data_IF_253442074993
#
_entry.id   IF_253442074993
#
_cell.length_a   1.000
_cell.length_b   1.000
_cell.length_c   1.000
_cell.angle_alpha   90.00
_cell.angle_beta   90.00
_cell.angle_gamma   90.00
#
_symmetry.space_group_name_H-M   'P 1'
#
loop_
_entity.id
_entity.type
_entity.pdbx_description
1 polymer ?
#
# COMPACT_ATOMS: atom_id res chain seq x y z
N UNK A 1 -5.81 -9.46 -40.75
CA UNK A 1 -5.21 -8.52 -40.57
C UNK A 1 -5.19 -8.48 -38.90
N UNK A 2 -5.46 -9.27 -38.30
CA UNK A 2 -5.78 -9.65 -36.49
C UNK A 2 -4.86 -10.59 -35.91
N UNK A 3 -3.45 -10.78 -36.84
CA UNK A 3 -2.93 -12.10 -35.96
C UNK A 3 -1.65 -11.05 -35.30
N UNK A 4 -1.12 -10.12 -35.06
CA UNK A 4 -0.23 -9.46 -35.11
C UNK A 4 -0.54 -8.76 -33.34
N UNK A 5 -1.93 -8.50 -33.03
CA UNK A 5 -2.06 -8.01 -31.88
C UNK A 5 -2.02 -8.91 -30.77
N UNK A 6 -1.49 -10.71 -31.03
CA UNK A 6 -1.31 -11.58 -29.61
C UNK A 6 -0.10 -11.83 -29.32
N UNK A 7 0.98 -11.31 -29.75
CA UNK A 7 2.39 -11.11 -29.98
C UNK A 7 2.61 -9.53 -28.56
N UNK A 8 1.78 -8.65 -28.51
CA UNK A 8 2.13 -7.81 -27.40
C UNK A 8 1.46 -8.43 -25.75
N UNK A 9 2.18 -9.19 -25.56
CA UNK A 9 2.14 -10.54 -24.47
C UNK A 9 1.09 -9.66 -23.11
N UNK A 10 0.40 -10.39 -22.92
CA UNK A 10 -1.11 -10.57 -21.78
C UNK A 10 -0.11 -9.72 -20.60
N UNK A 11 -0.21 -8.15 -20.17
CA UNK A 11 0.45 -8.62 -19.24
C UNK A 11 -0.21 -9.43 -17.49
N UNK A 12 0.99 -9.94 -17.47
CA UNK A 12 0.84 -10.90 -16.36
C UNK A 12 0.07 -10.60 -14.64
N UNK A 13 -0.85 -11.19 -14.10
CA UNK A 13 -1.31 -10.97 -12.84
C UNK A 13 -0.65 -11.68 -11.71
N UNK A 14 -0.23 -11.18 -10.86
CA UNK A 14 0.67 -11.88 -9.76
C UNK A 14 -0.25 -11.73 -8.75
N UNK A 15 -0.06 -12.59 -7.69
CA UNK A 15 -0.76 -12.86 -6.19
C UNK A 15 0.74 -12.92 -5.25
N UNK A 16 0.22 -11.93 -4.06
CA UNK A 16 1.71 -12.10 -3.14
C UNK A 16 0.94 -13.32 -2.10
N UNK A 17 2.24 -14.58 -1.99
CA UNK A 17 1.85 -15.63 -1.32
C UNK A 17 2.70 -15.52 -0.17
N UNK A 18 2.19 -16.00 1.27
CA UNK A 18 3.26 -16.73 2.28
C UNK A 18 4.49 -17.16 1.85
N UNK A 19 5.63 -16.83 1.83
CA UNK A 19 6.64 -17.58 1.82
C UNK A 19 8.05 -16.52 2.62
N UNK A 20 8.42 -17.48 3.78
CA UNK A 20 9.75 -17.12 4.40
C UNK A 20 11.34 -16.77 3.98
N UNK A 21 11.13 -17.30 2.54
CA UNK A 21 12.23 -17.13 2.00
C UNK A 21 11.69 -15.60 0.46
N UNK A 22 11.05 -15.25 0.58
CA UNK A 22 9.57 -14.52 0.09
C UNK A 22 10.88 -12.97 0.17
N UNK A 23 10.97 -12.51 -1.38
CA UNK A 23 11.21 -10.82 -1.01
C UNK A 23 11.03 -9.74 -0.45
N UNK A 24 10.13 -10.01 -0.94
CA UNK A 24 8.66 -8.87 0.02
C UNK A 24 8.45 -9.10 1.16
N UNK A 25 8.19 -7.96 1.85
CA UNK A 25 7.62 -8.06 3.67
C UNK A 25 6.47 -7.34 3.65
N UNK A 26 5.35 -7.74 4.18
CA UNK A 26 4.89 -6.68 4.69
C UNK A 26 4.55 -6.92 6.56
N UNK A 27 4.35 -5.43 7.00
CA UNK A 27 4.82 -5.54 8.33
C UNK A 27 6.09 -5.39 8.82
N UNK A 28 6.57 -6.13 9.91
CA UNK A 28 7.70 -5.69 10.76
C UNK A 28 8.21 -3.96 11.53
N UNK A 29 9.48 -4.09 11.96
CA UNK A 29 9.45 -3.08 12.57
C UNK A 29 10.10 -2.11 11.36
N UNK A 30 9.98 -0.85 11.27
CA UNK A 30 10.33 0.39 10.32
C UNK A 30 12.09 0.34 10.22
N UNK A 31 12.72 0.44 9.56
CA UNK A 31 13.97 0.50 9.26
C UNK A 31 14.60 1.60 10.24
N UNK A 32 15.26 1.42 11.02
CA UNK A 32 16.43 2.77 11.84
C UNK A 32 16.40 3.96 11.09
N UNK A 33 17.11 3.66 10.01
CA UNK A 33 17.57 4.65 8.63
C UNK A 33 15.95 5.62 8.34
N UNK A 34 14.81 4.64 8.07
CA UNK A 34 13.78 5.45 7.41
C UNK A 34 13.01 6.56 8.55
N UNK A 35 13.04 7.53 7.64
CA UNK A 35 12.34 8.69 8.29
C UNK A 35 11.13 8.89 7.45
N UNK A 36 9.79 9.14 8.55
CA UNK A 36 8.10 9.37 8.18
C UNK A 36 8.19 10.72 7.75
N UNK A 37 7.47 11.46 7.02
CA UNK A 37 7.51 12.43 6.75
C UNK A 37 6.78 13.15 7.51
N UNK A 38 7.04 14.75 7.90
CA UNK A 38 6.35 15.70 8.78
C UNK A 38 5.04 15.84 8.44
N UNK A 39 3.95 15.94 8.98
CA UNK A 39 3.07 16.09 8.56
C UNK A 39 1.58 16.41 9.41
N UNK A 40 0.44 16.80 9.40
CA UNK A 40 -0.47 17.23 10.65
C UNK A 40 -1.97 16.59 10.82
N UNK A 41 -1.21 15.31 10.31
CA UNK A 41 -2.51 14.45 10.30
C UNK A 41 -3.30 14.41 10.94
N UNK A 42 -4.77 14.28 11.65
CA UNK A 42 -5.43 13.65 12.61
C UNK A 42 -4.09 12.15 13.67
N UNK A 43 -3.97 11.43 12.67
CA UNK A 43 -2.96 9.97 12.28
C UNK A 43 -1.97 10.08 11.76
N UNK A 44 -0.61 9.47 12.58
CA UNK A 44 0.26 9.44 11.58
C UNK A 44 0.10 8.61 10.79
N UNK A 45 1.12 8.35 9.84
CA UNK A 45 1.48 7.10 8.79
C UNK A 45 2.00 6.06 9.66
N UNK A 46 1.70 4.83 9.02
CA UNK A 46 1.69 3.56 9.48
C UNK A 46 3.13 2.83 8.74
N UNK A 47 3.92 2.49 9.08
CA UNK A 47 4.52 1.96 8.57
C UNK A 47 4.34 0.05 7.83
N UNK A 48 4.03 -0.24 6.47
CA UNK A 48 3.61 -1.32 6.03
C UNK A 48 4.38 -2.23 5.85
N UNK A 49 5.73 -2.12 5.65
CA UNK A 49 7.16 -3.60 5.10
C UNK A 49 7.49 -2.43 3.53
N UNK A 50 7.78 -3.37 2.69
CA UNK A 50 8.68 -3.22 1.72
C UNK A 50 8.05 -3.88 0.67
N UNK A 51 8.14 -3.79 -0.80
CA UNK A 51 8.38 -4.37 -1.90
C UNK A 51 10.07 -4.13 -2.48
N UNK A 52 10.33 -4.78 -2.82
CA UNK A 52 11.79 -5.22 -2.78
C UNK A 52 12.01 -5.35 -5.01
N UNK A 53 13.04 -4.06 -4.94
CA UNK A 53 13.21 -4.31 -6.32
C UNK A 53 14.48 -5.42 -6.77
N UNK A 54 14.89 -6.07 -6.19
CA UNK A 54 15.77 -7.05 -6.72
C UNK A 54 14.95 -8.42 -6.90
N UNK A 55 13.63 -8.48 -6.92
CA UNK A 55 12.61 -9.34 -7.54
C UNK A 55 12.14 -9.12 -8.92
N UNK A 56 12.25 -9.63 -10.06
CA UNK A 56 11.81 -9.52 -11.23
C UNK A 56 10.50 -8.89 -11.91
N UNK A 57 9.63 -9.64 -10.82
CA UNK A 57 8.65 -8.44 -11.30
C UNK A 57 8.28 -6.81 -11.03
N UNK A 58 9.21 -6.78 -10.08
CA UNK A 58 9.46 -5.27 -9.79
C UNK A 58 10.95 -5.04 -9.81
N UNK A 59 11.70 -5.05 -10.77
CA UNK A 59 13.09 -4.83 -10.92
C UNK A 59 13.47 -3.70 -11.93
N UNK A 60 12.00 -3.09 -12.43
CA UNK A 60 11.45 -1.96 -13.03
C UNK A 60 11.50 -0.10 -11.73
N UNK A 61 11.30 -1.07 -10.41
CA UNK A 61 11.42 -0.16 -9.92
C UNK A 61 12.63 0.54 -9.47
N UNK A 62 12.72 1.91 -9.14
CA UNK A 62 14.45 2.48 -9.24
C UNK A 62 15.11 2.12 -8.00
N UNK A 63 14.61 1.81 -6.85
CA UNK A 63 14.90 1.24 -5.56
C UNK A 63 14.21 0.63 -4.59
N UNK A 64 14.53 -0.55 -3.64
CA UNK A 64 13.51 -1.20 -2.70
C UNK A 64 12.53 0.24 -1.96
N UNK A 65 10.68 -0.47 -2.57
CA UNK A 65 10.32 0.50 -1.86
C UNK A 65 9.37 0.68 -0.82
N UNK A 66 9.99 0.86 0.19
CA UNK A 66 9.14 0.89 1.96
C UNK A 66 7.95 1.50 1.48
N UNK A 67 6.89 1.06 2.05
CA UNK A 67 5.55 1.34 1.94
C UNK A 67 4.99 1.88 3.16
N UNK A 68 4.69 3.24 3.05
CA UNK A 68 4.28 3.84 4.33
C UNK A 68 2.62 4.89 3.72
N UNK A 69 2.05 4.63 4.92
CA UNK A 69 0.33 4.95 4.51
C UNK A 69 -0.26 5.43 5.64
N UNK A 70 -1.30 6.58 5.76
CA UNK A 70 -2.27 7.13 6.92
C UNK A 70 -3.21 6.04 6.57
N UNK A 71 -3.23 4.89 6.75
CA UNK A 71 -4.27 3.86 6.76
C UNK A 71 -5.64 4.00 7.42
N UNK A 72 -5.54 4.74 8.57
CA UNK A 72 -6.64 5.16 9.19
C UNK A 72 -7.46 6.13 8.83
N UNK A 73 -7.13 6.91 8.07
CA UNK A 73 -7.80 8.15 7.56
C UNK A 73 -8.33 8.23 6.56
N UNK A 74 -9.30 9.05 6.19
CA UNK A 74 -10.02 9.70 5.40
C UNK A 74 -9.46 9.81 4.32
N UNK A 75 -8.40 9.39 3.59
CA UNK A 75 -7.52 9.55 2.09
C UNK A 75 -8.35 9.59 1.00
N UNK A 76 -8.51 10.55 0.30
CA UNK A 76 -8.66 10.18 -1.17
C UNK A 76 -7.16 9.94 -1.81
N UNK A 77 -6.00 10.54 -2.12
CA UNK A 77 -4.72 10.09 -2.33
C UNK A 77 -4.09 10.47 -1.35
N UNK A 78 -2.46 10.57 -1.45
CA UNK A 78 -1.39 10.58 -0.83
C UNK A 78 -0.13 10.41 -2.15
N UNK A 79 0.42 11.31 -2.11
CA UNK A 79 1.54 11.80 -2.98
C UNK A 79 2.96 11.66 -1.99
N UNK A 80 3.27 10.57 -2.00
CA UNK A 80 5.20 10.99 -1.11
C UNK A 80 6.22 10.76 -2.44
N UNK A 81 7.26 12.08 -2.33
CA UNK A 81 8.49 11.88 -3.26
C UNK A 81 9.23 11.01 -2.30
N UNK A 82 9.82 10.28 -3.26
CA UNK A 82 11.00 9.61 -2.81
C UNK A 82 12.33 9.44 -3.47
N UNK A 83 12.42 10.80 -3.68
CA UNK A 83 13.60 11.29 -3.97
C UNK A 83 15.08 10.74 -3.65
N UNK A 84 14.51 10.65 -2.01
CA UNK A 84 15.78 9.77 -1.39
C UNK A 84 14.74 8.77 -0.33
N UNK A 85 14.94 7.85 -1.24
CA UNK A 85 13.81 6.55 -0.64
C UNK A 85 13.69 6.13 0.86
N UNK A 86 14.79 6.77 1.92
CA UNK A 86 14.82 6.12 3.11
C UNK A 86 14.03 7.65 4.01
N UNK A 87 13.49 8.75 3.09
CA UNK A 87 13.18 9.92 3.95
C UNK A 87 12.03 10.70 2.29
N UNK A 88 11.06 10.09 2.36
CA UNK A 88 10.48 11.05 1.34
C UNK A 88 9.77 12.03 1.80
N UNK A 89 8.96 13.04 1.38
CA UNK A 89 8.59 14.07 1.66
C UNK A 89 6.95 14.07 1.26
N UNK A 90 5.97 14.27 2.02
CA UNK A 90 4.88 14.32 1.23
C UNK A 90 4.44 15.62 0.40
N UNK A 91 4.12 15.42 -0.63
CA UNK A 91 3.62 16.36 -2.20
C UNK A 91 2.38 16.62 -1.58
N UNK A 92 1.14 15.86 -1.65
CA UNK A 92 -0.34 15.89 -1.23
C UNK A 92 -0.47 14.87 -0.73
N UNK A 93 -2.07 14.90 0.50
CA UNK A 93 -2.63 16.35 0.54
C UNK A 93 -1.95 17.05 1.22
N UNK A 94 -2.25 18.80 1.35
CA UNK A 94 -1.79 19.75 1.33
C UNK A 94 -1.86 20.55 2.88
N UNK A 95 -3.35 20.06 2.87
CA UNK A 95 -3.98 20.52 4.17
C UNK A 95 -4.41 19.19 5.18
N UNK A 96 -3.11 18.48 5.33
CA UNK A 96 -3.65 17.06 6.24
C UNK A 96 -3.86 17.36 7.76
N UNK A 97 -4.26 18.48 7.97
CA UNK A 97 -5.15 19.18 9.58
C UNK A 97 -6.23 18.58 8.93
N UNK A 98 -6.83 18.89 7.81
CA UNK A 98 -8.33 18.82 7.71
C UNK A 98 -9.08 17.26 7.43
N UNK A 99 -7.91 16.36 7.41
CA UNK A 99 -8.31 15.00 6.94
C UNK A 99 -8.95 14.16 8.43
N UNK A 100 -9.88 13.58 7.82
CA UNK A 100 -10.85 13.12 9.30
C UNK A 100 -10.12 11.61 9.53
N UNK A 101 -11.47 10.81 10.47
CA UNK A 101 -10.68 9.53 10.49
C UNK A 101 -12.41 9.34 10.89
N UNK A 102 -12.45 8.04 10.77
CA UNK A 102 -13.32 7.44 11.33
C UNK A 102 -13.08 6.93 12.76
N UNK A 103 -12.24 6.37 13.18
CA UNK A 103 -11.54 6.12 14.47
C UNK A 103 -11.87 7.73 15.28
N UNK A 104 -12.17 7.73 16.39
CA UNK A 104 -12.38 9.22 17.15
C UNK A 104 -10.98 9.21 18.14
N UNK A 105 -10.57 7.85 18.59
CA UNK A 105 -9.16 8.07 19.71
C UNK A 105 -7.94 8.38 18.86
N UNK A 106 -7.60 8.18 17.59
CA UNK A 106 -6.60 8.08 17.29
C UNK A 106 -5.91 9.94 17.34
N UNK A 107 -4.34 9.72 17.46
CA UNK A 107 -3.64 10.56 17.94
C UNK A 107 -2.28 10.85 16.41
N UNK A 108 -1.53 11.46 16.59
CA UNK A 108 -0.29 11.54 15.77
C UNK A 108 0.59 10.42 16.92
N UNK A 109 0.68 10.31 18.13
CA UNK A 109 1.29 9.29 18.85
C UNK A 109 0.99 7.71 18.67
N UNK A 110 -0.28 8.15 18.26
CA UNK A 110 -1.12 6.01 17.40
C UNK A 110 0.13 5.67 16.64
N UNK A 111 0.52 4.60 17.31
CA UNK A 111 0.79 3.39 16.77
C UNK A 111 0.76 2.27 16.68
N UNK A 112 0.87 1.82 15.29
CA UNK A 112 0.61 -0.22 15.12
C UNK A 112 1.56 -0.56 14.51
N UNK A 113 2.05 -1.43 14.92
CA UNK A 113 3.23 -1.97 14.62
C UNK A 113 2.93 -3.79 14.27
N UNK A 114 3.27 -4.03 12.85
CA UNK A 114 2.39 -5.49 12.54
C UNK A 114 3.73 -6.21 12.67
N UNK A 115 3.69 -7.35 12.39
CA UNK A 115 4.28 -8.48 12.62
C UNK A 115 5.21 -8.61 11.32
N UNK A 116 5.84 -9.24 11.01
CA UNK A 116 6.91 -9.34 10.20
C UNK A 116 6.34 -10.33 8.68
N UNK A 117 5.51 -10.23 7.80
CA UNK A 117 5.52 -11.47 6.78
C UNK A 117 5.96 -11.61 5.84
N UNK A 118 7.31 -12.44 5.59
CA UNK A 118 7.74 -12.51 4.04
C UNK A 118 6.48 -13.12 2.58
N UNK A 119 7.01 -12.42 2.07
CA UNK A 119 5.92 -12.70 0.69
C UNK A 119 6.59 -12.60 -0.54
N UNK A 120 6.37 -13.85 -1.49
CA UNK A 120 6.62 -14.39 -2.66
C UNK A 120 5.67 -13.94 -4.03
N UNK A 121 5.97 -14.16 -4.91
CA UNK A 121 4.78 -13.65 -5.88
C UNK A 121 4.58 -14.54 -7.17
N UNK A 122 3.27 -14.97 -7.20
CA UNK A 122 2.70 -16.34 -7.59
C UNK A 122 1.93 -15.56 -9.17
N UNK A 123 2.33 -16.21 -10.23
CA UNK A 123 1.33 -15.62 -11.52
C UNK A 123 0.02 -16.00 -10.98
N UNK A 124 -1.69 -15.73 -11.27
CA UNK A 124 -2.86 -16.25 -11.32
C UNK A 124 -3.81 -15.75 -12.00
N UNK A 125 -5.04 -16.23 -12.61
CA UNK A 125 -6.08 -15.75 -13.70
C UNK A 125 -6.53 -14.38 -12.81
N UNK A 126 -6.43 -13.88 -11.35
CA UNK A 126 -7.20 -12.62 -11.23
C UNK A 126 -8.04 -13.27 -10.03
N UNK A 127 -8.38 -11.79 -9.70
CA UNK A 127 -9.42 -12.38 -8.57
C UNK A 127 -11.06 -12.94 -9.03
N UNK A 128 -11.68 -13.40 -8.34
CA UNK A 128 -12.66 -13.94 -8.26
C UNK A 128 -13.50 -14.04 -7.25
N UNK A 129 -14.87 -14.54 -7.07
CA UNK A 129 -15.95 -14.54 -5.93
C UNK A 129 -15.42 -15.60 -5.18
N UNK A 130 -14.96 -16.83 -5.83
CA UNK A 130 -14.55 -17.85 -4.50
C UNK A 130 -12.92 -17.76 -3.91
N UNK A 131 -12.23 -16.33 -4.69
CA UNK A 131 -10.96 -16.31 -4.25
C UNK A 131 -10.80 -14.85 -3.64
N UNK A 132 -11.94 -13.99 -3.85
CA UNK A 132 -11.54 -12.70 -2.90
C UNK A 132 -10.73 -12.36 -1.97
N UNK A 133 -11.27 -13.31 -0.94
CA UNK A 133 -11.21 -13.21 0.35
C UNK A 133 -9.87 -14.00 1.23
N UNK A 134 -9.31 -14.77 -0.33
CA UNK A 134 -7.56 -14.76 0.18
C UNK A 134 -6.67 -14.48 -0.84
N UNK A 135 -6.77 -13.50 -1.58
CA UNK A 135 -5.78 -12.52 -1.58
C UNK A 135 -5.57 -11.99 -1.24
N UNK A 136 -3.62 -12.06 -0.70
CA UNK A 136 -3.26 -11.22 0.38
C UNK A 136 -2.78 -9.83 -0.11
N UNK A 137 -2.76 -9.94 -1.92
CA UNK A 137 -2.50 -8.65 -2.53
C UNK A 137 -2.13 -9.04 -4.25
N UNK A 138 -1.96 -8.16 -4.85
CA UNK A 138 -2.07 -8.19 -6.11
C UNK A 138 -0.75 -7.42 -6.66
N UNK A 139 -0.10 -7.85 -8.15
CA UNK A 139 0.88 -7.06 -8.80
C UNK A 139 0.64 -7.42 -9.92
N UNK A 140 1.35 -6.33 -11.23
CA UNK A 140 1.09 -6.21 -12.22
C UNK A 140 -0.20 -6.31 -13.17
N UNK A 141 -1.44 -5.81 -12.89
CA UNK A 141 -2.31 -4.88 -13.06
C UNK A 141 -3.74 -4.78 -11.94
N UNK A 142 -3.97 -3.85 -11.59
CA UNK A 142 -4.63 -4.00 -10.59
C UNK A 142 -5.92 -4.81 -10.66
N UNK A 143 -6.76 -5.15 -9.60
CA UNK A 143 -8.27 -5.22 -9.77
C UNK A 143 -9.23 -4.04 -9.35
N UNK A 144 -9.55 -3.28 -9.98
CA UNK A 144 -10.34 -2.63 -9.41
C UNK A 144 -11.23 -2.52 -8.51
N UNK A 145 -12.21 -1.84 -7.23
CA UNK A 145 -13.33 -2.35 -6.72
C UNK A 145 -14.07 -1.07 -6.78
N UNK A 146 -13.66 0.05 -7.02
CA UNK A 146 -14.33 0.78 -8.12
C UNK A 146 -13.72 1.49 -9.05
N UNK A 147 -14.59 1.89 -10.44
CA UNK A 147 -14.09 2.92 -11.27
C UNK A 147 -13.03 3.98 -10.92
N UNK A 148 -11.85 3.50 -10.92
CA UNK A 148 -11.03 4.96 -10.68
C UNK A 148 -9.84 5.09 -12.05
N UNK A 149 -9.20 6.61 -12.16
CA UNK A 149 -8.36 6.35 -13.04
C UNK A 149 -7.13 6.41 -12.52
N UNK A 150 -6.39 6.16 -13.43
CA UNK A 150 -5.06 6.03 -12.95
C UNK A 150 -4.12 7.33 -12.25
N UNK A 151 -3.30 7.07 -11.51
CA UNK A 151 -2.75 8.30 -10.64
C UNK A 151 -1.96 9.47 -11.65
N UNK A 152 -1.89 10.37 -12.03
CA UNK A 152 -1.02 11.39 -12.47
C UNK A 152 0.33 11.94 -11.76
N UNK A 153 1.60 11.52 -11.98
CA UNK A 153 1.89 12.06 -10.85
C UNK A 153 2.15 13.89 -10.95
N UNK A 154 2.04 14.70 -10.03
CA UNK A 154 1.87 15.75 -9.38
C UNK A 154 3.18 16.91 -10.07
N UNK A 155 4.06 16.38 -10.35
CA UNK A 155 5.93 16.76 -10.68
C UNK A 155 6.23 16.42 -12.18
N UNK A 156 5.86 15.47 -12.90
CA UNK A 156 5.63 15.19 -14.64
C UNK A 156 4.77 15.58 -15.03
N UNK A 157 3.22 15.46 -14.72
CA UNK A 157 2.45 15.28 -15.34
C UNK A 157 2.16 13.79 -16.17
N UNK A 158 3.15 13.04 -15.90
CA UNK A 158 2.90 11.60 -16.47
C UNK A 158 2.08 10.76 -15.56
N UNK A 159 1.64 9.72 -16.59
CA UNK A 159 0.34 8.85 -15.82
C UNK A 159 1.52 7.72 -15.23
N UNK A 160 1.08 7.39 -13.68
CA UNK A 160 1.86 6.45 -12.78
C UNK A 160 1.91 4.93 -13.41
N UNK A 161 2.75 4.09 -12.62
CA UNK A 161 2.72 2.50 -12.82
C UNK A 161 1.97 2.16 -11.96
N UNK A 162 1.30 1.14 -11.99
CA UNK A 162 1.44 0.53 -10.82
C UNK A 162 1.96 -0.35 -10.09
N UNK A 163 1.93 -0.21 -8.68
CA UNK A 163 2.82 -1.37 -8.30
C UNK A 163 2.20 -2.86 -7.57
N UNK A 164 1.66 -2.35 -6.50
CA UNK A 164 0.67 -3.68 -5.97
C UNK A 164 -0.67 -2.57 -5.11
N UNK A 165 -1.35 -3.75 -5.12
CA UNK A 165 -2.73 -3.58 -4.36
C UNK A 165 -2.44 -4.51 -3.09
N UNK A 166 -2.76 -3.92 -2.50
CA UNK A 166 -2.81 -5.21 -0.63
C UNK A 166 -4.39 -4.73 0.23
N UNK A 167 -4.99 -6.20 0.47
CA UNK A 167 -5.69 -6.38 0.62
C UNK A 167 -6.14 -6.61 2.05
N UNK A 168 -7.34 -5.99 2.87
CA UNK A 168 -7.44 -6.33 4.51
C UNK A 168 -7.23 -7.93 4.62
N UNK A 169 -7.39 -8.36 4.03
CA UNK A 169 -7.40 -9.90 3.58
C UNK A 169 -5.78 -10.92 4.00
N UNK A 170 -4.84 -9.58 3.88
CA UNK A 170 -3.13 -9.96 3.60
C UNK A 170 -2.74 -10.89 5.05
N UNK A 171 -3.70 -10.70 6.24
CA UNK A 171 -3.18 -12.14 7.34
C UNK A 171 -2.02 -11.45 7.76
N UNK A 172 -1.86 -9.93 7.81
CA UNK A 172 -0.74 -9.07 8.67
C UNK A 172 -0.80 -9.22 9.92
N UNK A 173 -0.57 -9.90 11.49
CA UNK A 173 -1.35 -9.52 12.62
C UNK A 173 -0.20 -8.34 13.16
N UNK A 174 -0.92 -8.08 13.95
CA UNK A 174 -0.54 -6.41 15.03
C UNK A 174 0.30 -7.11 16.09
N UNK A 175 1.31 -6.76 15.77
CA UNK A 175 2.83 -7.34 17.14
C UNK A 175 2.65 -6.15 18.43
N UNK A 176 2.13 -4.50 17.66
CA UNK A 176 2.25 -4.35 18.68
C UNK A 176 1.08 -2.77 18.67
N UNK A 177 -0.25 -2.39 19.52
CA UNK A 177 -0.37 -1.41 19.41
C UNK A 177 -0.75 -0.52 20.64
N UNK A 178 -0.73 1.02 20.71
CA UNK A 178 -0.72 1.87 21.72
C UNK A 178 -2.43 2.00 21.83
N UNK A 179 -2.75 1.63 20.55
CA UNK A 179 -4.17 2.59 20.60
C UNK A 179 -5.33 2.06 20.89
N UNK A 180 -5.98 2.68 21.79
CA UNK A 180 -6.98 2.20 22.94
C UNK A 180 -8.60 2.81 22.15
N UNK A 181 -9.27 1.92 21.84
CA UNK A 181 -10.52 2.10 21.13
C UNK A 181 -12.12 2.47 22.20
N UNK A 182 -12.43 2.92 21.90
CA UNK A 182 -14.12 3.32 22.19
C UNK A 182 -14.95 1.81 23.00
N UNK A 183 -14.63 0.94 21.85
CA UNK A 183 -15.40 -0.67 22.15
C UNK A 183 -14.30 -1.74 21.74
N UNK A 184 -14.71 -2.89 22.54
CA UNK A 184 -13.81 -3.89 21.52
C UNK A 184 -14.18 -4.09 20.19
N UNK A 185 -15.10 -3.76 19.37
CA UNK A 185 -14.99 -3.76 17.73
C UNK A 185 -14.18 -2.86 17.43
N UNK A 186 -14.14 -1.61 17.34
CA UNK A 186 -13.08 -0.83 17.29
C UNK A 186 -11.83 -1.12 17.26
N UNK A 187 -11.16 -2.02 18.48
CA UNK A 187 -10.47 -2.59 19.19
C UNK A 187 -9.96 -3.67 17.93
N UNK A 188 -11.05 -4.62 17.97
CA UNK A 188 -10.59 -5.51 17.22
C UNK A 188 -10.21 -4.93 15.21
N UNK A 189 -10.55 -3.92 14.80
CA UNK A 189 -10.00 -3.19 13.86
C UNK A 189 -8.25 -3.11 13.94
N UNK A 190 -7.49 -2.82 14.80
CA UNK A 190 -6.15 -2.49 15.36
C UNK A 190 -5.70 -3.99 15.36
N UNK A 191 -6.22 -5.29 15.06
CA UNK A 191 -5.63 -6.91 15.24
C UNK A 191 -4.80 -7.13 14.43
N UNK A 192 -4.86 -6.70 13.17
CA UNK A 192 -4.96 -6.52 11.78
C UNK A 192 -4.13 -6.09 11.26
N UNK A 193 -3.63 -5.33 9.90
CA UNK A 193 -3.09 -4.89 9.22
C UNK A 193 -4.76 -4.54 7.85
N UNK A 194 -5.34 -3.83 8.57
CA UNK A 194 -6.73 -3.17 7.54
C UNK A 194 -6.74 -1.88 6.98
N UNK A 195 -7.81 -1.72 6.17
CA UNK A 195 -7.22 -0.62 4.61
C UNK A 195 -8.63 -0.29 4.76
N UNK A 196 -9.06 0.59 5.89
CA UNK A 196 -10.37 1.04 6.00
C UNK A 196 -11.68 0.30 5.94
N UNK A 197 -11.54 -0.43 7.39
CA UNK A 197 -13.11 -1.29 7.56
C UNK A 197 -12.69 -2.63 5.94
N UNK A 198 -11.84 -3.08 5.88
CA UNK A 198 -11.56 -4.37 4.75
C UNK A 198 -11.31 -3.63 2.89
N UNK A 199 -10.74 -2.58 3.00
CA UNK A 199 -10.64 -2.11 1.91
C UNK A 199 -9.79 -2.83 1.11
N UNK A 200 -9.10 -2.39 0.40
CA UNK A 200 -7.98 -2.25 -0.85
C UNK A 200 -6.90 -1.18 -0.84
N UNK A 201 -5.57 -1.13 -0.57
CA UNK A 201 -4.70 -0.10 -0.98
C UNK A 201 -4.03 -0.57 -1.75
N UNK A 202 -4.22 0.62 -2.55
CA UNK A 202 -3.51 0.75 -4.06
C UNK A 202 -2.17 1.83 -3.94
N UNK A 203 -1.17 1.09 -4.32
CA UNK A 203 0.22 2.06 -4.83
C UNK A 203 0.69 1.61 -6.29
N UNK A 204 1.09 3.05 -6.41
CA UNK A 204 1.26 3.52 -8.21
C UNK A 204 3.08 4.50 -8.08
N UNK A 205 3.37 4.38 -8.61
CA UNK A 205 4.84 5.27 -9.01
C UNK A 205 5.22 5.76 -9.96
N UNK A 206 5.68 6.86 -10.54
CA UNK A 206 6.18 7.58 -11.21
C UNK A 206 7.68 7.04 -11.16
N UNK A 207 8.08 6.14 -12.06
CA UNK A 207 10.11 5.94 -11.23
C UNK A 207 11.10 6.71 -11.84
N UNK A 208 10.53 7.85 -12.93
CA UNK A 208 11.80 8.90 -12.97
C UNK A 208 11.54 10.20 -11.62
N UNK A 209 10.28 10.36 -11.64
CA UNK A 209 10.49 11.75 -10.71
C UNK A 209 10.42 10.97 -9.23
N UNK A 210 10.02 9.50 -8.65
CA UNK A 210 10.40 8.72 -7.90
C UNK A 210 8.95 9.05 -6.52
N UNK A 211 7.76 9.54 -7.58
CA UNK A 211 6.85 9.80 -6.43
C UNK A 211 6.30 8.20 -6.66
N UNK A 212 5.59 8.71 -5.56
CA UNK A 212 4.97 7.11 -4.76
C UNK A 212 3.11 7.80 -4.46
N UNK A 213 1.89 6.68 -5.06
CA UNK A 213 0.88 7.88 -5.19
C UNK A 213 0.21 6.73 -4.11
N UNK A 214 -0.66 6.59 -3.10
CA UNK A 214 -1.51 5.77 -2.48
C UNK A 214 -3.14 6.11 -2.61
N UNK A 215 -3.73 5.35 -2.49
CA UNK A 215 -5.41 5.49 -2.15
C UNK A 215 -5.59 4.08 -1.63
N UNK A 216 -7.23 4.70 -0.74
CA UNK A 216 -7.20 2.97 -0.52
C UNK A 216 -8.98 3.27 -1.61
N UNK A 217 -9.30 2.05 -1.95
CA UNK A 217 -10.78 1.58 -1.77
C UNK A 217 -11.52 0.68 -1.06
N UNK A 218 -13.24 0.99 -0.96
CA UNK A 218 -13.49 0.11 -0.13
C UNK A 218 -15.39 0.35 -0.91
N UNK A 219 -15.52 -1.12 -0.70
CA UNK A 219 -17.09 -1.30 -1.52
C UNK A 219 -18.17 -0.73 -0.46
#
# INVERSE_FOLDING_TARGET
>A
MNFIKSILGKTKKYEFVFDENGKHQLGGDMPTDFIIPNNEFKSNFQYLGFINNDDEVFNWLPFKLNLICPIYLDIDQVFLDYENPNQPKLLYPKNTSEIGSAYKTLDLNSKVIYEAQKFSLREFDGVTEDNEFYIKGIAGKPHWDQKHDIPICPKTNNKMKFVCQLTSWNDVPTKYTNVVAEDDYEQNLFSKMNFWSDGNLYVFIEPKAKTVCYFIQNT
#
